data_IF_105292865989
#
_entry.id   IF_105292865989
#
_cell.length_a   1.000
_cell.length_b   1.000
_cell.length_c   1.000
_cell.angle_alpha   90.00
_cell.angle_beta   90.00
_cell.angle_gamma   90.00
#
_symmetry.space_group_name_H-M   'P 1'
#
loop_
_entity.id
_entity.type
_entity.pdbx_description
1 polymer ?
#
# COMPACT_ATOMS: atom_id res chain seq x y z
N UNK A 1 15.54 44.57 37.71
CA UNK A 1 14.38 43.68 38.10
C UNK A 1 15.14 42.52 36.89
N UNK A 2 15.04 41.15 37.13
CA UNK A 2 15.79 40.19 36.63
C UNK A 2 14.44 39.65 36.04
N UNK A 3 13.93 39.51 35.18
CA UNK A 3 13.11 38.80 34.64
C UNK A 3 14.00 37.97 33.30
N UNK A 4 14.35 37.08 34.09
CA UNK A 4 15.18 35.74 32.92
C UNK A 4 13.59 35.09 32.31
N UNK A 5 13.72 35.45 31.26
CA UNK A 5 12.77 35.08 30.35
C UNK A 5 13.21 33.61 29.86
N UNK A 6 12.97 32.40 30.61
CA UNK A 6 13.56 30.88 30.40
C UNK A 6 12.54 30.53 29.28
N UNK A 7 13.70 30.80 28.06
CA UNK A 7 13.10 30.33 26.82
C UNK A 7 13.38 28.66 26.79
N UNK A 8 14.16 28.00 27.86
CA UNK A 8 14.16 26.60 28.17
C UNK A 8 12.48 26.31 27.96
N UNK A 9 11.73 25.44 27.07
CA UNK A 9 11.13 24.36 27.17
C UNK A 9 10.13 23.79 26.08
N UNK A 10 10.69 24.49 24.88
CA UNK A 10 10.01 23.98 23.61
C UNK A 10 10.75 23.65 22.39
N UNK A 11 12.33 23.08 22.88
CA UNK A 11 13.42 22.56 22.00
C UNK A 11 14.14 21.18 22.16
N UNK A 12 13.49 19.89 21.53
CA UNK A 12 14.50 18.89 21.77
C UNK A 12 13.51 17.31 21.13
N UNK A 13 12.25 16.97 21.97
CA UNK A 13 12.12 15.73 22.21
C UNK A 13 11.40 15.41 20.90
N UNK A 14 10.18 16.05 20.10
CA UNK A 14 9.19 15.34 19.80
C UNK A 14 9.78 15.19 18.10
N UNK A 15 11.43 15.73 17.21
CA UNK A 15 11.32 15.43 15.91
C UNK A 15 11.71 13.77 16.00
N UNK A 16 13.10 13.05 16.75
CA UNK A 16 13.75 12.58 16.84
C UNK A 16 13.12 11.10 17.76
N UNK A 17 11.68 11.52 18.12
CA UNK A 17 10.90 9.81 18.67
C UNK A 17 9.32 10.36 17.49
N UNK A 18 9.34 10.94 17.04
CA UNK A 18 8.48 10.72 16.02
C UNK A 18 9.09 10.55 14.65
N UNK A 19 9.93 10.58 14.52
CA UNK A 19 11.24 9.65 13.05
C UNK A 19 11.20 8.32 13.23
N UNK A 20 11.34 7.77 14.37
CA UNK A 20 11.74 6.33 15.43
C UNK A 20 10.50 5.87 14.89
N UNK A 21 9.57 6.47 15.87
CA UNK A 21 8.34 6.36 15.37
C UNK A 21 7.43 5.88 14.03
N UNK A 22 7.71 6.89 13.29
CA UNK A 22 7.22 6.74 11.76
C UNK A 22 7.85 5.64 10.98
N UNK A 23 9.61 5.57 11.52
CA UNK A 23 9.95 4.44 11.14
C UNK A 23 9.85 2.80 11.55
N UNK A 24 9.49 2.89 12.63
CA UNK A 24 8.84 1.69 13.20
C UNK A 24 7.24 0.86 12.89
N UNK A 25 6.54 2.38 12.66
CA UNK A 25 5.28 1.70 11.45
C UNK A 25 5.53 1.75 10.40
N UNK A 26 6.35 2.22 9.63
CA UNK A 26 6.12 2.15 8.25
C UNK A 26 7.42 0.47 8.09
N UNK A 27 7.71 0.03 8.96
CA UNK A 27 8.43 -1.30 8.78
C UNK A 27 7.53 -2.32 9.47
N UNK A 28 6.14 -1.79 10.29
CA UNK A 28 5.51 -2.95 10.47
C UNK A 28 4.68 -2.66 9.36
N UNK A 29 4.67 -1.59 8.65
CA UNK A 29 3.04 -1.79 7.52
C UNK A 29 4.52 -2.47 6.58
N UNK A 30 5.68 -2.64 6.36
CA UNK A 30 6.24 -3.62 5.13
C UNK A 30 5.80 -5.00 5.72
N UNK A 31 6.24 -5.52 6.62
CA UNK A 31 5.98 -6.76 7.72
C UNK A 31 4.51 -7.39 7.66
N UNK A 32 3.71 -6.49 8.11
CA UNK A 32 2.11 -6.47 7.86
C UNK A 32 1.44 -6.14 6.60
N UNK A 33 2.20 -5.53 5.84
CA UNK A 33 1.20 -5.64 4.21
C UNK A 33 1.41 -6.99 4.13
N UNK A 34 -0.49 -7.53 3.66
CA UNK A 34 -0.58 -8.30 3.17
C UNK A 34 0.27 -8.51 1.65
N UNK A 35 0.79 -9.25 1.38
CA UNK A 35 1.40 -9.78 -0.16
C UNK A 35 0.02 -9.75 -0.71
N UNK A 36 -0.45 -8.91 -1.48
CA UNK A 36 -1.88 -9.09 -2.16
C UNK A 36 -0.99 -9.70 -3.34
N UNK A 37 -1.16 -11.18 -2.85
CA UNK A 37 -0.85 -12.33 -4.17
C UNK A 37 -1.93 -11.67 -4.95
N UNK A 38 -1.80 -11.34 -6.37
CA UNK A 38 -2.31 -11.03 -7.04
C UNK A 38 -3.50 -11.59 -7.63
N UNK A 39 -4.30 -11.11 -7.22
CA UNK A 39 -5.55 -12.23 -7.67
C UNK A 39 -5.84 -13.14 -8.57
N UNK A 40 -6.12 -13.97 -8.54
CA UNK A 40 -6.04 -14.70 -10.26
C UNK A 40 -7.23 -14.13 -10.91
N UNK A 41 -6.67 -13.42 -11.43
CA UNK A 41 -7.43 -12.43 -12.72
C UNK A 41 -8.28 -13.87 -13.88
N UNK A 42 -7.66 -14.89 -13.64
CA UNK A 42 -8.89 -15.90 -14.69
C UNK A 42 -9.88 -16.25 -13.82
N UNK A 43 -9.23 -16.93 -12.93
CA UNK A 43 -10.62 -17.33 -12.11
C UNK A 43 -11.41 -15.90 -11.60
N UNK A 44 -11.35 -15.01 -11.52
CA UNK A 44 -12.53 -13.25 -10.93
C UNK A 44 -12.76 -13.49 -11.96
N UNK A 45 -12.40 -13.40 -13.48
CA UNK A 45 -12.80 -13.35 -14.52
C UNK A 45 -14.36 -14.43 -14.69
N UNK A 46 -13.92 -15.97 -14.79
CA UNK A 46 -14.63 -16.59 -14.48
C UNK A 46 -16.18 -16.81 -13.47
N UNK A 47 -15.93 -16.22 -12.43
CA UNK A 47 -17.02 -15.92 -11.63
C UNK A 47 -17.37 -14.84 -11.84
N UNK A 48 -17.30 -13.78 -12.39
CA UNK A 48 -17.83 -12.41 -12.32
C UNK A 48 -18.59 -12.93 -13.72
N UNK A 49 -17.95 -13.16 -14.70
CA UNK A 49 -19.10 -13.26 -16.17
C UNK A 49 -19.34 -15.05 -16.80
N UNK A 50 -20.77 -14.68 -17.03
CA UNK A 50 -21.34 -16.24 -17.37
C UNK A 50 -20.47 -16.39 -18.92
N UNK A 51 -20.75 -18.13 -18.51
CA UNK A 51 -20.02 -18.26 -19.86
C UNK A 51 -20.47 -18.19 -21.45
N UNK A 52 -19.76 -18.30 -21.85
CA UNK A 52 -19.87 -17.97 -23.61
C UNK A 52 -19.81 -16.16 -23.80
N UNK A 53 -19.35 -14.64 -22.96
CA UNK A 53 -19.23 -13.86 -22.74
C UNK A 53 -18.24 -13.73 -23.95
N UNK A 54 -17.31 -14.16 -24.02
CA UNK A 54 -15.62 -14.52 -24.24
C UNK A 54 -15.23 -15.83 -24.86
N UNK A 55 -14.85 -15.42 -26.67
CA UNK A 55 -14.14 -16.57 -26.73
C UNK A 55 -12.92 -16.90 -25.98
N UNK A 56 -12.49 -17.77 -26.29
CA UNK A 56 -10.45 -18.00 -25.73
C UNK A 56 -9.71 -16.62 -26.05
N UNK A 57 -9.92 -16.48 -27.56
CA UNK A 57 -9.07 -15.80 -28.05
C UNK A 57 -9.08 -14.34 -27.43
N UNK A 58 -10.10 -13.84 -27.21
CA UNK A 58 -10.95 -12.59 -26.43
C UNK A 58 -10.15 -12.41 -25.39
N UNK A 59 -10.49 -14.18 -24.37
CA UNK A 59 -10.36 -13.62 -23.02
C UNK A 59 -8.81 -13.85 -23.05
N UNK A 60 -7.99 -14.67 -23.63
CA UNK A 60 -6.53 -14.37 -23.43
C UNK A 60 -6.05 -13.02 -23.56
N UNK A 61 -6.60 -12.08 -24.54
CA UNK A 61 -6.27 -10.55 -25.13
C UNK A 61 -6.63 -9.99 -23.75
N UNK A 62 -7.43 -10.21 -22.77
CA UNK A 62 -8.18 -9.47 -21.73
C UNK A 62 -7.72 -9.71 -20.67
N UNK A 63 -6.83 -11.41 -20.51
CA UNK A 63 -5.96 -11.19 -19.65
C UNK A 63 -4.85 -10.60 -19.95
N UNK A 64 -4.14 -10.65 -20.69
CA UNK A 64 -3.06 -10.30 -20.84
C UNK A 64 -3.15 -8.92 -20.66
N UNK A 65 -4.32 -7.86 -21.20
CA UNK A 65 -4.42 -6.49 -21.07
C UNK A 65 -4.22 -6.09 -19.23
N UNK A 66 -5.13 -7.01 -18.80
CA UNK A 66 -5.36 -6.92 -17.27
C UNK A 66 -3.92 -7.18 -16.45
N UNK A 67 -3.04 -8.28 -17.39
CA UNK A 67 -1.67 -8.47 -16.68
C UNK A 67 -1.06 -7.48 -16.76
N UNK A 68 -0.51 -6.98 -18.04
CA UNK A 68 0.65 -6.29 -17.97
C UNK A 68 0.15 -4.59 -17.28
N UNK A 69 -1.17 -4.44 -16.97
CA UNK A 69 -1.69 -3.08 -16.59
C UNK A 69 -1.26 -3.09 -15.37
N UNK A 70 -0.65 -4.15 -14.38
CA UNK A 70 -0.08 -3.97 -12.76
C UNK A 70 1.38 -4.47 -12.88
N UNK A 71 2.12 -4.40 -13.69
CA UNK A 71 3.39 -4.05 -13.67
C UNK A 71 3.81 -2.75 -13.68
#
# INVERSE_FOLDING_TARGET
>A
MNAGMNQQHARGFSASLSNEARQLVADWLRTTRPVKSRPDVRAMLLQRYPAGLFNDAEFEALLRVLTERAD
#
